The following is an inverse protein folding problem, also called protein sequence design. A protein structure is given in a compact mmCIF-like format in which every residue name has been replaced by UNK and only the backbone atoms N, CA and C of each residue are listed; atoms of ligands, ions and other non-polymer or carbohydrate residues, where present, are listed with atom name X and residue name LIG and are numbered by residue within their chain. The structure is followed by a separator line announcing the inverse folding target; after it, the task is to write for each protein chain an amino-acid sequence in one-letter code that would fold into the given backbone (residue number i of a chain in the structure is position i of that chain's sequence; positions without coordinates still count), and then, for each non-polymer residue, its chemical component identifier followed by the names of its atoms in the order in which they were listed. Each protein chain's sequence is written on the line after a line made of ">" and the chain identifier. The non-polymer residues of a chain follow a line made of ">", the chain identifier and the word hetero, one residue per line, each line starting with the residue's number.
data_IF_625776941552
#
_entry.id   IF_625776941552
#
_cell.length_a   1.000
_cell.length_b   1.000
_cell.length_c   1.000
_cell.angle_alpha   90.00
_cell.angle_beta   90.00
_cell.angle_gamma   90.00
#
_symmetry.space_group_name_H-M   'P 1'
#
loop_
_entity.id
_entity.type
_entity.pdbx_description
1 polymer ?
#
# COMPACT_ATOMS: atom_id res chain seq x y z
N UNK A 1 -7.26 10.44 -12.31
CA UNK A 1 -7.15 9.87 -13.10
C UNK A 1 -6.10 8.24 -11.69
N UNK A 2 -7.07 7.21 -12.44
CA UNK A 2 -6.99 6.26 -11.50
C UNK A 2 -6.45 4.92 -11.38
N UNK A 3 -5.36 3.84 -11.31
CA UNK A 3 -5.80 2.82 -11.73
C UNK A 3 -5.78 1.55 -10.32
N UNK A 4 -6.85 0.50 -10.71
CA UNK A 4 -7.12 0.40 -9.15
C UNK A 4 -6.52 -1.53 -9.64
N UNK A 5 -5.35 -1.62 -9.13
CA UNK A 5 -4.44 -2.87 -9.18
C UNK A 5 -5.57 -3.67 -8.01
N UNK A 6 -6.22 -5.41 -8.62
CA UNK A 6 -6.90 -6.23 -8.11
C UNK A 6 -6.05 -6.86 -7.96
N UNK A 7 -6.59 -7.65 -6.54
CA UNK A 7 -6.00 -8.50 -5.44
C UNK A 7 -5.22 -9.69 -6.46
N UNK A 8 -5.27 -9.85 -7.74
CA UNK A 8 -5.33 -11.34 -8.30
C UNK A 8 -4.06 -10.48 -9.41
N UNK A 9 -3.45 -9.49 -9.55
CA UNK A 9 -2.29 -8.76 -9.89
C UNK A 9 -0.80 -8.34 -9.88
N UNK A 10 -0.12 -8.68 -10.48
CA UNK A 10 1.14 -9.48 -9.87
C UNK A 10 1.68 -8.53 -9.09
N UNK A 11 1.36 -7.12 -9.20
CA UNK A 11 1.97 -5.91 -7.54
C UNK A 11 1.19 -6.54 -6.71
N UNK A 12 0.09 -6.43 -6.70
CA UNK A 12 -0.79 -6.78 -5.51
C UNK A 12 -0.68 -8.18 -4.90
N UNK A 13 -0.07 -9.16 -5.95
CA UNK A 13 0.44 -10.56 -5.07
C UNK A 13 1.89 -10.17 -4.19
N UNK A 14 2.37 -9.07 -4.81
CA UNK A 14 4.01 -8.85 -4.59
C UNK A 14 3.91 -8.18 -2.87
N UNK A 15 3.15 -7.44 -3.04
CA UNK A 15 2.98 -7.04 -1.75
C UNK A 15 2.53 -7.08 -0.89
N UNK A 16 1.03 -7.95 -1.04
CA UNK A 16 0.87 -9.18 -0.26
C UNK A 16 1.84 -9.78 0.77
N UNK A 17 2.99 -10.11 0.40
CA UNK A 17 3.83 -10.82 0.65
C UNK A 17 4.71 -10.33 1.20
N UNK A 18 4.57 -8.54 0.72
CA UNK A 18 6.34 -8.12 1.25
C UNK A 18 6.47 -8.12 2.83
N UNK A 19 7.83 -8.21 3.40
CA UNK A 19 8.15 -7.79 4.57
C UNK A 19 7.45 -6.50 5.28
N UNK A 20 6.79 -5.31 5.00
CA UNK A 20 5.78 -4.46 5.12
C UNK A 20 5.02 -5.10 5.25
N UNK A 21 4.17 -5.83 4.72
CA UNK A 21 2.77 -5.96 4.95
C UNK A 21 2.56 -7.69 6.02
N UNK A 22 3.87 -8.04 6.33
CA UNK A 22 4.01 -8.75 7.42
C UNK A 22 4.32 -7.93 8.71
N UNK A 23 4.82 -6.72 8.82
CA UNK A 23 4.90 -6.33 9.79
C UNK A 23 3.83 -5.38 9.95
N UNK A 24 3.30 -4.83 9.48
CA UNK A 24 1.67 -4.45 9.56
C UNK A 24 0.57 -5.16 9.63
N UNK A 25 0.90 -6.30 9.85
CA UNK A 25 0.03 -7.41 10.18
C UNK A 25 0.54 -8.22 11.61
N UNK A 26 1.55 -7.99 11.90
CA UNK A 26 2.14 -8.87 13.03
C UNK A 26 1.86 -7.51 14.62
N UNK A 27 2.61 -6.17 14.29
CA UNK A 27 2.01 -4.86 14.91
C UNK A 27 0.48 -4.68 15.32
N UNK A 28 -0.44 -5.10 14.37
CA UNK A 28 -2.12 -4.88 14.29
C UNK A 28 -2.62 -6.27 14.91
N UNK A 29 -2.06 -7.03 15.00
CA UNK A 29 -2.52 -8.70 15.14
C UNK A 29 -3.67 -8.72 16.05
N UNK A 30 -3.72 -8.20 17.21
CA UNK A 30 -5.09 -8.72 18.16
C UNK A 30 -5.77 -7.77 17.45
N UNK A 31 -5.62 -6.63 17.08
CA UNK A 31 -7.04 -6.33 16.23
C UNK A 31 -7.72 -7.01 15.25
N UNK A 32 -6.59 -7.34 14.36
CA UNK A 32 -7.14 -8.10 12.98
C UNK A 32 -7.81 -9.71 13.57
N UNK A 33 -7.15 -10.23 14.44
CA UNK A 33 -7.21 -11.69 14.98
C UNK A 33 -8.91 -11.34 15.97
N UNK A 34 -9.18 -10.18 16.54
CA UNK A 34 -10.66 -10.43 17.15
C UNK A 34 -11.64 -9.33 16.08
N UNK A 35 -11.14 -9.73 14.29
CA UNK A 35 -11.96 -9.61 13.05
C UNK A 35 -12.12 -7.84 13.13
N UNK A 36 -11.31 -7.32 13.64
CA UNK A 36 -11.94 -5.47 13.78
C UNK A 36 -10.92 -5.01 12.60
N UNK A 37 -11.46 -3.88 12.31
CA UNK A 37 -10.95 -3.03 10.99
C UNK A 37 -9.43 -2.29 11.29
N UNK A 38 -8.06 -2.44 11.12
CA UNK A 38 -7.21 -1.42 11.37
C UNK A 38 -7.38 -0.38 9.98
N UNK A 39 -7.17 0.88 10.38
CA UNK A 39 -7.29 2.26 9.67
C UNK A 39 -6.38 3.27 9.68
N UNK A 40 -6.06 3.75 8.84
CA UNK A 40 -4.91 4.89 8.58
C UNK A 40 -3.62 4.68 9.47
N UNK A 41 -2.68 3.73 8.55
CA UNK A 41 -1.65 3.23 8.62
C UNK A 41 -0.41 3.48 7.08
N UNK A 42 0.66 3.77 7.42
CA UNK A 42 0.90 3.54 6.25
C UNK A 42 2.65 3.38 6.04
N UNK A 43 3.41 2.53 5.18
CA UNK A 43 4.33 2.04 5.35
C UNK A 43 5.26 2.40 4.04
N UNK A 44 6.54 2.80 3.83
CA UNK A 44 7.75 2.74 3.10
C UNK A 44 8.48 1.13 2.51
N UNK A 45 7.73 0.84 1.15
CA UNK A 45 8.44 -0.24 0.79
C UNK A 45 9.72 0.26 0.19
N UNK A 46 10.67 -0.63 0.85
CA UNK A 46 12.22 -0.68 1.31
C UNK A 46 12.92 -1.81 1.04
N UNK A 47 12.46 -3.17 1.35
CA UNK A 47 12.90 -4.42 1.77
C UNK A 47 12.81 -4.97 0.25
N UNK A 48 12.23 -4.70 -0.77
CA UNK A 48 12.44 -4.95 -2.10
C UNK A 48 12.45 -3.71 -3.16
N UNK A 49 13.61 -3.45 -4.15
CA UNK A 49 14.18 -2.64 -5.18
C UNK A 49 12.49 -2.43 -6.01
N UNK A 50 12.38 -3.35 -6.79
CA UNK A 50 10.65 -3.15 -7.53
C UNK A 50 9.77 -2.28 -6.83
N UNK A 51 9.39 -2.78 -5.97
CA UNK A 51 8.26 -2.14 -4.86
C UNK A 51 9.05 -0.79 -4.32
N UNK A 52 10.05 -0.48 -4.03
CA UNK A 52 10.58 0.40 -3.61
C UNK A 52 10.34 1.56 -4.90
N UNK A 53 10.79 1.60 -6.22
CA UNK A 53 10.70 2.04 -6.90
C UNK A 53 9.13 2.14 -7.53
N UNK A 54 8.44 1.28 -7.20
CA UNK A 54 6.79 1.44 -7.87
C UNK A 54 6.03 1.99 -7.28
N UNK A 55 6.34 1.86 -5.86
CA UNK A 55 5.02 2.78 -4.89
C UNK A 55 6.13 3.27 -4.33
N UNK A 56 7.25 2.94 -3.48
CA UNK A 56 7.82 3.99 -2.50
C UNK A 56 7.28 4.09 -0.37
N UNK A 57 6.21 5.28 -1.17
CA UNK A 57 5.65 5.14 0.60
C UNK A 57 4.48 5.11 0.37
N UNK A 58 3.23 4.68 1.05
CA UNK A 58 2.20 4.23 0.57
C UNK A 58 1.14 4.17 1.49
N UNK A 59 -0.15 5.09 1.69
CA UNK A 59 -1.15 4.30 2.79
C UNK A 59 -1.76 2.98 2.79
N UNK A 60 -1.96 2.82 3.66
CA UNK A 60 -2.85 1.71 4.23
C UNK A 60 -3.51 1.72 4.93
N UNK A 61 -5.03 3.05 3.97
CA UNK A 61 -6.28 2.85 4.39
C UNK A 61 -7.01 2.20 4.94
N UNK A 62 -7.13 0.38 4.65
CA UNK A 62 -7.75 -0.02 6.13
C UNK A 62 -7.17 -1.41 5.82
N UNK A 63 -7.65 -2.38 6.40
CA UNK A 63 -7.10 -3.90 6.61
C UNK A 63 -8.37 -4.74 7.52
N UNK A 64 -8.20 -5.96 7.03
CA UNK A 64 -8.98 -6.65 7.61
C UNK A 64 -9.07 -8.14 7.57
N UNK A 65 -9.68 -8.86 8.43
CA UNK A 65 -9.90 -10.58 7.55
C UNK A 65 -10.88 -10.88 6.93
N UNK A 66 -11.21 -11.61 6.56
CA UNK A 66 -12.19 -11.84 5.65
C UNK A 66 -12.70 -12.95 6.24
N UNK A 67 -13.97 -14.10 5.89
CA UNK A 67 -14.43 -14.91 6.31
C UNK A 67 -13.65 -16.17 6.37
N UNK A 68 -12.59 -16.28 5.17
CA UNK A 68 -11.58 -17.35 5.04
C UNK A 68 -10.36 -16.87 5.99
N UNK A 69 -10.36 -15.94 6.67
CA UNK A 69 -9.13 -15.26 7.44
C UNK A 69 -8.26 -14.98 6.39
N UNK A 70 -7.86 -14.49 5.53
CA UNK A 70 -7.31 -13.92 4.59
C UNK A 70 -7.03 -12.33 5.31
N UNK A 71 -6.10 -12.40 4.98
CA UNK A 71 -5.84 -10.95 5.31
C UNK A 71 -6.24 -9.68 3.92
N UNK A 72 -7.20 -8.40 3.88
CA UNK A 72 -7.31 -7.70 2.69
C UNK A 72 -7.23 -6.57 3.25
N UNK A 73 -5.72 -5.88 2.51
CA UNK A 73 -5.70 -4.32 2.69
C UNK A 73 -6.45 -3.67 1.52
N UNK A 74 -6.20 -2.61 1.76
CA UNK A 74 -6.22 -1.32 0.97
C UNK A 74 -4.98 -0.87 0.69
N UNK A 75 -4.40 -0.35 -0.07
CA UNK A 75 -3.44 1.06 -0.10
C UNK A 75 -3.75 1.41 -1.20
N UNK A 76 -3.16 3.06 -0.51
CA UNK A 76 -3.09 4.01 -1.69
C UNK A 76 -2.32 4.75 -1.61
N UNK A 77 -1.21 5.32 -2.94
CA UNK A 77 -0.53 5.42 -3.20
C UNK A 77 -0.67 6.83 -4.12
N UNK A 78 -0.54 8.27 -3.37
CA UNK A 78 -0.83 9.29 -4.27
C UNK A 78 0.75 10.09 -4.58
N UNK A 79 0.38 10.68 -5.59
CA UNK A 79 1.57 11.23 -6.62
C UNK A 79 1.13 12.75 -6.22
N UNK A 80 1.06 12.96 -4.71
CA UNK A 80 0.88 14.32 -4.49
C UNK A 80 2.17 15.15 -5.08
N UNK A 81 2.11 16.05 -5.91
CA UNK A 81 3.15 17.14 -6.37
C UNK A 81 3.09 18.37 -5.28
N UNK A 82 3.57 18.00 -4.08
CA UNK A 82 3.43 18.91 -2.95
C UNK A 82 4.25 20.08 -3.53
N UNK A 83 3.99 21.51 -3.48
CA UNK A 83 4.24 22.32 -3.65
C UNK A 83 5.69 23.08 -2.76
N UNK A 84 5.76 22.42 -1.36
CA UNK A 84 7.38 22.49 -0.33
C UNK A 84 7.77 21.81 -0.91
N UNK A 85 8.11 20.92 -1.56
CA UNK A 85 8.66 19.62 -1.88
C UNK A 85 10.30 20.27 -2.47
N UNK A 86 11.39 19.99 -1.97
CA UNK A 86 12.29 20.75 -2.66
C UNK A 86 13.19 20.30 -3.98
N UNK A 87 12.74 18.95 -4.05
CA UNK A 87 13.29 18.51 -5.12
C UNK A 87 12.45 19.69 -6.50
N UNK A 88 13.39 19.34 -7.34
CA UNK A 88 13.67 20.47 -8.69
C UNK A 88 12.35 19.52 -9.72
N UNK A 89 12.20 18.37 -9.64
CA UNK A 89 11.58 17.23 -10.08
C UNK A 89 10.26 17.32 -10.06
N UNK A 90 9.87 17.41 -8.48
CA UNK A 90 8.77 17.80 -7.85
C UNK A 90 8.02 18.57 -8.30
N UNK A 91 8.77 19.76 -8.44
CA UNK A 91 8.09 21.62 -8.71
C UNK A 91 8.13 21.45 -10.07
N UNK A 92 9.08 20.71 -10.89
CA UNK A 92 8.46 20.38 -12.40
C UNK A 92 7.32 20.14 -12.62
N UNK A 93 7.16 19.12 -12.10
CA UNK A 93 5.96 18.13 -12.17
C UNK A 93 4.55 18.81 -11.74
N UNK A 94 4.55 19.59 -10.67
CA UNK A 94 3.47 20.29 -9.93
C UNK A 94 3.10 21.25 -11.21
N UNK A 95 4.10 22.37 -11.32
CA UNK A 95 3.72 23.53 -12.40
C UNK A 95 3.06 22.85 -13.64
N UNK A 96 3.63 21.30 -14.53
CA UNK A 96 3.10 21.13 -15.10
C UNK A 96 1.25 20.49 -14.63
N UNK A 97 1.25 20.51 -13.68
CA UNK A 97 -0.11 20.20 -13.29
C UNK A 97 -0.87 21.27 -12.84
N UNK A 98 -0.13 22.21 -12.26
CA UNK A 98 -1.16 23.73 -12.35
C UNK A 98 -1.24 24.22 -13.22
N UNK A 99 -0.64 23.81 -14.70
CA UNK A 99 -0.99 24.80 -15.95
C UNK A 99 -2.01 23.44 -16.82
N UNK A 100 -2.70 22.10 -15.90
CA UNK A 100 -3.57 21.50 -16.72
C UNK A 100 -2.72 20.51 -17.55
N UNK A 101 -1.69 20.11 -17.76
CA UNK A 101 -1.14 19.49 -18.83
C UNK A 101 -0.54 17.89 -18.56
N UNK A 102 -1.02 17.83 -16.53
CA UNK A 102 -0.87 16.50 -15.72
C UNK A 102 -2.22 16.57 -15.22
N UNK A 103 -2.40 15.74 -14.67
CA UNK A 103 -3.80 15.39 -13.70
C UNK A 103 -2.97 14.78 -12.59
N UNK A 104 -3.23 14.78 -10.76
CA UNK A 104 -3.00 13.80 -9.91
C UNK A 104 -3.52 12.24 -10.79
N UNK A 105 -2.19 11.58 -10.33
CA UNK A 105 -2.49 10.59 -10.17
C UNK A 105 -2.44 9.35 -9.10
N UNK A 106 -3.65 8.48 -9.17
CA UNK A 106 -3.35 7.71 -7.47
C UNK A 106 -3.59 6.59 -8.55
N UNK A 107 -2.75 5.48 -7.47
CA UNK A 107 -2.46 4.00 -7.63
C UNK A 107 -3.81 3.16 -6.07
N UNK A 108 -4.78 2.45 -6.68
CA UNK A 108 -5.13 1.72 -4.86
C UNK A 108 -4.77 0.53 -5.67
N UNK A 109 -3.76 -0.40 -4.33
CA UNK A 109 -3.69 -1.59 -4.76
C UNK A 109 -4.75 -2.42 -3.26
N UNK A 110 -5.53 -3.24 -3.72
CA UNK A 110 -6.10 -4.41 -3.32
C UNK A 110 -5.10 -5.51 -2.93
N UNK A 111 -4.96 -5.63 -1.57
CA UNK A 111 -3.93 -7.06 -1.66
C UNK A 111 -4.71 -8.12 -0.83
N UNK A 112 -4.71 -9.72 -1.11
CA UNK A 112 -5.03 -10.47 -0.61
C UNK A 112 -3.50 -11.25 0.13
N UNK A 113 -3.60 -11.29 1.11
CA UNK A 113 -2.15 -12.12 2.11
C UNK A 113 -3.37 -13.64 2.32
N UNK A 114 -2.91 -14.25 2.28
CA UNK A 114 -4.13 -15.83 2.85
C UNK A 114 -3.59 -16.28 3.71
N UNK A 115 -4.46 -16.57 4.55
CA UNK A 115 -4.20 -17.06 6.10
C UNK A 115 -3.11 -18.12 6.56
N UNK A 116 -2.74 -18.88 5.44
CA UNK A 116 -1.64 -19.65 5.67
C UNK A 116 -0.71 -19.08 5.76
N UNK A 117 -0.24 -17.85 5.09
CA UNK A 117 1.35 -17.60 5.33
C UNK A 117 0.68 -16.64 6.48
N UNK A 118 -0.20 -16.03 6.90
CA UNK A 118 -0.49 -15.40 8.22
C UNK A 118 -0.37 -16.20 9.71
N UNK A 119 -0.42 -17.42 9.33
CA UNK A 119 -0.23 -18.87 10.18
C UNK A 119 1.17 -18.90 10.06
N UNK A 120 2.55 -18.80 8.78
CA UNK A 120 3.34 -18.84 8.91
C UNK A 120 4.12 -17.21 9.78
N UNK A 121 3.53 -16.56 9.41
CA UNK A 121 4.16 -15.36 10.24
C UNK A 121 4.27 -15.33 11.86
N UNK A 122 2.86 -16.23 12.55
CA UNK A 122 2.73 -15.90 14.22
C UNK A 122 3.17 -17.02 14.74
N UNK A 123 4.34 -17.80 13.76
CA UNK A 123 5.02 -19.02 14.40
C UNK A 123 6.68 -18.74 14.62
N UNK A 124 6.91 -17.40 13.70
CA UNK A 124 8.32 -17.10 14.10
C UNK A 124 8.47 -15.43 14.38
#
# INVERSE_FOLDING_TARGET
>A
MGVIFKSDSNISKEIAISPEIKQHFLENKDILLNQKVVKNRSTYFQSNKNLGKAIGHCDIVYSYLDNDKNMISVLLDTYDMNQNDPSRLVQLARKAQDNGTFRTYYSIFVTKTNHRILQKWLKN
#
